data_IF_541537547324
#
_entry.id   IF_541537547324
#
_cell.length_a   1.000
_cell.length_b   1.000
_cell.length_c   1.000
_cell.angle_alpha   90.00
_cell.angle_beta   90.00
_cell.angle_gamma   90.00
#
_symmetry.space_group_name_H-M   'P 1'
#
loop_
_entity.id
_entity.type
_entity.pdbx_description
1 polymer ?
#
# COMPACT_ATOMS: atom_id res chain seq x y z
N UNK A 1 16.02 27.82 57.17
CA UNK A 1 15.92 27.40 55.58
C UNK A 1 14.70 26.77 55.11
N UNK A 2 13.78 27.28 54.26
CA UNK A 2 12.15 27.18 54.17
C UNK A 2 12.38 26.32 52.69
N UNK A 3 11.58 24.63 53.22
CA UNK A 3 11.21 24.10 52.60
C UNK A 3 10.32 24.21 51.36
N UNK A 4 9.85 25.51 50.83
CA UNK A 4 8.35 25.94 50.48
C UNK A 4 9.08 26.22 48.86
N UNK A 5 10.33 26.25 48.67
CA UNK A 5 11.14 26.76 47.14
C UNK A 5 11.21 25.44 46.41
N UNK A 6 11.57 24.50 46.83
CA UNK A 6 12.32 23.06 46.29
C UNK A 6 10.76 22.40 45.43
N UNK A 7 9.62 22.77 45.92
CA UNK A 7 8.27 21.93 45.00
C UNK A 7 7.60 22.61 44.28
N UNK A 8 8.05 23.90 43.68
CA UNK A 8 7.81 24.92 42.55
C UNK A 8 8.65 24.53 41.00
N UNK A 9 9.28 24.22 41.24
CA UNK A 9 10.47 24.25 39.81
C UNK A 9 10.57 23.02 38.96
N UNK A 10 9.33 22.00 39.11
CA UNK A 10 9.67 21.11 38.44
C UNK A 10 8.04 20.35 37.67
N UNK A 11 7.15 21.14 36.43
CA UNK A 11 6.22 20.91 35.87
C UNK A 11 6.77 21.30 34.29
N UNK A 12 7.79 21.86 33.99
CA UNK A 12 8.02 22.54 32.73
C UNK A 12 8.84 21.43 31.99
N UNK A 13 10.00 20.93 32.66
CA UNK A 13 10.94 19.56 31.58
C UNK A 13 10.28 18.74 31.25
N UNK A 14 8.98 18.12 31.40
CA UNK A 14 8.40 17.02 31.22
C UNK A 14 7.53 17.16 29.89
N UNK A 15 7.10 18.51 29.04
CA UNK A 15 6.70 18.89 27.99
C UNK A 15 8.01 18.71 26.75
N UNK A 16 9.13 18.92 26.78
CA UNK A 16 9.94 18.83 25.93
C UNK A 16 10.01 17.57 25.41
N UNK A 17 10.48 16.76 26.39
CA UNK A 17 11.08 15.57 26.11
C UNK A 17 9.94 14.27 25.33
N UNK A 18 9.02 14.69 25.57
CA UNK A 18 7.53 14.03 25.23
C UNK A 18 7.40 13.98 23.94
N UNK A 19 7.60 15.29 23.26
CA UNK A 19 7.58 15.41 21.85
C UNK A 19 9.10 15.20 21.09
N UNK A 20 9.69 15.16 22.05
CA UNK A 20 10.95 14.66 21.56
C UNK A 20 11.13 13.49 21.04
N UNK A 21 10.54 12.97 21.82
CA UNK A 21 10.35 11.43 22.29
C UNK A 21 9.12 10.50 21.04
N UNK A 22 8.32 11.55 20.40
CA UNK A 22 7.46 11.56 19.26
C UNK A 22 8.18 11.75 18.04
N UNK A 23 9.01 12.38 18.12
CA UNK A 23 9.62 12.72 16.69
C UNK A 23 10.50 12.17 16.43
N UNK A 24 11.52 11.58 17.43
CA UNK A 24 12.44 10.50 17.32
C UNK A 24 11.77 9.21 16.83
N UNK A 25 10.70 8.50 17.51
CA UNK A 25 10.17 7.42 17.06
C UNK A 25 9.14 7.38 15.46
N UNK A 26 8.88 8.71 15.04
CA UNK A 26 8.32 9.25 13.98
C UNK A 26 9.45 9.34 13.27
N UNK A 27 10.34 9.70 13.22
CA UNK A 27 11.90 9.63 12.56
C UNK A 27 12.09 8.28 12.08
N UNK A 28 12.01 7.23 13.32
CA UNK A 28 12.95 5.98 13.26
C UNK A 28 12.04 5.14 12.13
N UNK A 29 10.37 5.14 12.29
CA UNK A 29 9.12 4.64 11.78
C UNK A 29 9.20 5.43 10.53
N UNK A 30 9.65 6.39 10.15
CA UNK A 30 9.09 7.21 8.53
C UNK A 30 10.91 6.29 8.10
N UNK A 31 11.81 6.26 8.72
CA UNK A 31 12.84 5.76 8.05
C UNK A 31 12.76 4.26 7.57
N UNK A 32 12.12 3.78 8.48
CA UNK A 32 11.65 2.16 8.69
C UNK A 32 11.20 1.74 7.27
N UNK A 33 9.87 2.73 6.75
CA UNK A 33 8.65 2.53 6.03
C UNK A 33 9.24 3.40 4.17
N UNK A 34 9.89 4.14 4.64
CA UNK A 34 11.11 4.51 3.44
C UNK A 34 11.90 3.60 3.25
N UNK A 35 12.07 2.73 3.70
CA UNK A 35 13.45 2.06 3.69
C UNK A 35 12.77 0.37 3.05
N UNK A 36 11.87 0.27 3.38
CA UNK A 36 10.97 -0.82 3.04
C UNK A 36 9.97 -0.67 1.80
N UNK A 37 9.14 0.87 1.69
CA UNK A 37 8.98 1.32 0.28
C UNK A 37 9.62 1.67 -0.85
N UNK A 38 11.39 1.28 -0.49
CA UNK A 38 12.30 2.34 -1.08
C UNK A 38 12.41 1.39 -2.34
N UNK A 39 11.89 0.16 -2.94
CA UNK A 39 12.09 -0.37 -3.99
C UNK A 39 10.91 -0.10 -5.01
N UNK A 40 9.74 0.19 -3.73
CA UNK A 40 8.30 0.76 -4.52
C UNK A 40 8.37 2.14 -5.06
N UNK A 41 9.08 3.07 -4.35
CA UNK A 41 9.44 4.35 -4.65
C UNK A 41 10.08 4.89 -6.18
N UNK A 42 11.14 3.65 -5.97
CA UNK A 42 12.24 3.82 -7.08
C UNK A 42 11.07 3.28 -8.38
N UNK A 43 9.96 2.07 -7.72
CA UNK A 43 9.72 1.88 -9.77
C UNK A 43 8.63 2.68 -10.06
N UNK A 44 8.14 3.50 -8.68
CA UNK A 44 7.21 4.46 -9.27
C UNK A 44 7.63 5.57 -9.65
N UNK A 45 8.98 6.10 -9.41
CA UNK A 45 10.32 7.11 -10.24
C UNK A 45 10.45 6.75 -11.66
N UNK A 46 10.41 5.34 -12.26
CA UNK A 46 10.86 4.71 -13.59
C UNK A 46 12.19 4.42 -13.18
N UNK A 47 12.47 4.37 -11.97
CA UNK A 47 13.91 4.07 -11.98
C UNK A 47 14.35 2.67 -11.71
N UNK A 48 13.33 1.52 -11.58
CA UNK A 48 13.60 0.28 -11.61
C UNK A 48 13.34 -0.49 -12.44
N UNK A 49 14.30 -1.62 -13.83
CA UNK A 49 14.31 -1.84 -14.39
C UNK A 49 12.44 -2.87 -15.14
N UNK A 50 12.50 -2.53 -16.06
CA UNK A 50 10.35 -2.76 -16.74
C UNK A 50 10.36 -4.25 -16.24
N UNK A 51 11.26 -5.18 -16.49
CA UNK A 51 11.14 -6.41 -16.02
C UNK A 51 10.53 -7.10 -15.22
N UNK A 52 11.51 -6.37 -13.59
CA UNK A 52 11.20 -6.83 -12.39
C UNK A 52 9.49 -5.75 -12.07
N UNK A 53 9.70 -4.96 -12.23
CA UNK A 53 7.99 -4.14 -12.12
C UNK A 53 6.98 -4.74 -13.03
N UNK A 54 7.18 -5.31 -13.91
CA UNK A 54 6.15 -6.45 -14.26
C UNK A 54 5.72 -7.55 -13.92
N UNK A 55 7.21 -8.16 -13.71
CA UNK A 55 7.07 -9.61 -13.39
C UNK A 55 7.07 -9.83 -11.73
N UNK A 56 7.45 -9.18 -11.10
CA UNK A 56 7.78 -9.41 -9.21
C UNK A 56 6.65 -8.36 -9.04
N UNK A 57 6.20 -7.12 -9.26
CA UNK A 57 5.23 -6.71 -8.96
C UNK A 57 3.90 -7.13 -9.53
N UNK A 58 4.00 -6.84 -10.86
CA UNK A 58 2.90 -6.79 -11.65
C UNK A 58 1.88 -8.38 -11.63
N UNK A 59 2.83 -9.41 -11.74
CA UNK A 59 2.55 -10.55 -11.90
C UNK A 59 2.80 -11.41 -10.13
N UNK A 60 3.80 -11.88 -9.73
CA UNK A 60 3.98 -11.88 -8.18
C UNK A 60 2.92 -11.21 -7.22
N UNK A 61 3.05 -10.16 -6.92
CA UNK A 61 2.18 -9.46 -6.10
C UNK A 61 0.41 -9.77 -6.58
N UNK A 62 0.11 -9.55 -7.31
CA UNK A 62 -1.32 -9.91 -8.09
C UNK A 62 -1.52 -11.28 -7.46
N UNK A 63 -0.84 -12.05 -8.03
CA UNK A 63 -1.19 -13.85 -6.91
C UNK A 63 -1.51 -13.97 -5.75
N UNK A 64 -0.15 -13.41 -5.15
CA UNK A 64 -0.32 -13.05 -3.62
C UNK A 64 -1.84 -12.21 -3.31
N UNK A 65 -1.96 -11.37 -3.91
CA UNK A 65 -3.51 -10.59 -3.12
C UNK A 65 -4.83 -11.86 -3.83
N UNK A 66 -4.70 -12.39 -4.49
CA UNK A 66 -5.53 -13.13 -5.10
C UNK A 66 -6.09 -14.42 -4.32
N UNK A 67 -4.77 -15.03 -3.95
CA UNK A 67 -4.53 -16.11 -2.69
C UNK A 67 -5.12 -15.41 -1.42
N UNK A 68 -4.83 -14.44 -1.09
CA UNK A 68 -5.22 -13.48 -0.07
C UNK A 68 -6.61 -13.35 0.17
N UNK A 69 -6.91 -12.73 -0.90
CA UNK A 69 -8.79 -13.16 -1.03
C UNK A 69 -9.39 -14.11 -1.66
N UNK A 70 -9.14 -15.86 -1.59
CA UNK A 70 -9.97 -16.73 -1.52
C UNK A 70 -9.71 -17.17 -0.30
N UNK A 71 -8.81 -16.71 0.79
CA UNK A 71 -8.83 -17.23 1.64
C UNK A 71 -9.85 -16.68 2.64
N UNK A 72 -9.81 -15.03 2.41
CA UNK A 72 -11.22 -13.95 2.72
C UNK A 72 -12.27 -15.07 2.59
N UNK A 73 -12.36 -15.04 1.11
CA UNK A 73 -13.97 -16.18 0.65
C UNK A 73 -14.01 -16.96 1.49
N UNK A 74 -12.86 -18.34 1.77
CA UNK A 74 -13.26 -19.26 2.51
C UNK A 74 -13.76 -18.60 3.99
N UNK A 75 -13.22 -18.16 4.63
CA UNK A 75 -13.65 -18.02 5.88
C UNK A 75 -14.51 -16.79 6.26
N UNK A 76 -15.03 -16.39 4.80
CA UNK A 76 -16.83 -15.60 5.23
C UNK A 76 -16.30 -13.87 5.65
N UNK A 77 -15.27 -13.67 5.73
CA UNK A 77 -14.85 -12.46 6.69
C UNK A 77 -14.87 -11.09 5.32
N UNK A 78 -16.54 -10.54 5.39
CA UNK A 78 -16.65 -9.97 4.75
C UNK A 78 -15.73 -8.31 4.70
N UNK A 79 -15.43 -8.13 5.94
CA UNK A 79 -14.92 -6.87 6.34
C UNK A 79 -13.13 -6.53 5.78
N UNK A 80 -12.81 -8.15 5.88
CA UNK A 80 -11.46 -8.37 5.25
C UNK A 80 -11.29 -8.25 3.26
N UNK A 81 -12.55 -9.09 2.99
CA UNK A 81 -12.63 -8.88 1.63
C UNK A 81 -12.75 -7.57 1.07
N UNK A 82 -13.63 -6.67 1.96
CA UNK A 82 -14.13 -5.11 1.25
C UNK A 82 -12.48 -4.24 1.62
N UNK A 83 -12.06 -4.35 2.56
CA UNK A 83 -10.19 -3.93 2.68
C UNK A 83 -9.42 -4.66 1.85
N UNK A 84 -9.61 -5.70 1.38
CA UNK A 84 -8.78 -6.35 0.30
C UNK A 84 -9.16 -5.49 -1.29
N UNK A 85 -10.14 -5.08 -1.59
CA UNK A 85 -10.94 -4.91 -2.53
C UNK A 85 -10.14 -3.59 -3.13
N UNK A 86 -10.39 -2.63 -1.71
CA UNK A 86 -9.83 -1.38 -2.14
C UNK A 86 -8.49 -1.28 -1.94
N UNK A 87 -7.89 -2.23 -1.38
CA UNK A 87 -6.17 -2.32 -1.67
C UNK A 87 -5.75 -2.78 -3.23
N UNK A 88 -6.89 -3.83 -3.90
CA UNK A 88 -6.14 -3.93 -4.93
C UNK A 88 -6.41 -2.94 -5.56
N UNK A 89 -7.53 -2.08 -5.81
CA UNK A 89 -8.25 -0.58 -6.56
C UNK A 89 -6.82 0.12 -6.43
N UNK A 90 -6.34 0.48 -4.95
CA UNK A 90 -5.20 1.21 -5.36
C UNK A 90 -4.15 0.44 -5.52
N UNK A 91 -3.80 -0.66 -5.47
CA UNK A 91 -2.90 -1.49 -5.82
C UNK A 91 -2.15 -1.26 -7.49
N UNK A 92 -3.76 -1.53 -8.57
CA UNK A 92 -3.76 -1.36 -9.69
C UNK A 92 -3.62 -0.13 -10.08
N UNK A 93 -4.14 0.82 -9.73
CA UNK A 93 -3.17 2.10 -9.91
C UNK A 93 -2.10 2.33 -10.10
N UNK A 94 -1.16 2.06 -8.59
CA UNK A 94 0.12 1.99 -8.63
C UNK A 94 0.84 1.79 -9.70
N UNK A 95 0.42 0.28 -9.85
CA UNK A 95 1.15 -0.49 -10.61
C UNK A 95 1.01 0.07 -11.96
N UNK A 96 0.34 0.37 -12.67
CA UNK A 96 -0.03 0.75 -14.05
C UNK A 96 0.96 2.06 -14.42
N UNK A 97 0.62 3.27 -13.41
CA UNK A 97 1.88 4.57 -12.78
C UNK A 97 2.99 3.78 -13.09
N UNK A 98 3.89 3.03 -12.34
CA UNK A 98 4.93 2.58 -11.94
C UNK A 98 5.50 2.05 -13.55
N UNK A 99 4.65 1.01 -13.81
CA UNK A 99 4.71 0.29 -15.32
C UNK A 99 5.08 1.88 -16.40
N UNK A 100 4.21 2.59 -16.35
CA UNK A 100 3.96 3.63 -17.43
C UNK A 100 5.26 4.42 -17.59
N UNK A 101 5.49 4.55 -16.30
CA UNK A 101 7.08 5.19 -15.83
C UNK A 101 8.06 4.51 -16.42
N UNK A 102 8.57 3.61 -16.26
CA UNK A 102 9.15 2.45 -16.32
C UNK A 102 9.55 1.96 -17.72
N UNK A 103 8.38 2.07 -18.50
CA UNK A 103 8.24 1.60 -19.89
C UNK A 103 9.25 3.30 -20.45
N UNK A 104 9.50 4.01 -20.17
CA UNK A 104 9.57 5.29 -20.84
C UNK A 104 11.21 4.96 -21.30
N UNK A 105 11.64 4.46 -22.59
CA UNK A 105 12.90 4.18 -23.31
C UNK A 105 13.28 2.94 -23.07
N UNK A 106 12.46 2.17 -22.81
CA UNK A 106 12.28 0.74 -23.33
C UNK A 106 11.67 0.23 -24.83
N UNK A 107 12.60 -0.73 -25.15
CA UNK A 107 12.34 -1.54 -26.83
C UNK A 107 10.76 -2.08 -26.19
N UNK A 108 10.84 -2.62 -25.19
CA UNK A 108 9.68 -3.49 -25.17
C UNK A 108 8.04 -2.67 -24.44
N UNK A 109 8.51 -1.61 -24.32
CA UNK A 109 7.43 -0.20 -23.32
C UNK A 109 6.41 -0.42 -23.86
N UNK A 110 5.75 -0.35 -24.77
CA UNK A 110 4.56 -0.11 -25.92
C UNK A 110 4.09 -1.90 -25.58
N UNK A 111 4.59 -2.84 -25.45
CA UNK A 111 4.18 -3.95 -25.58
C UNK A 111 3.29 -4.57 -23.91
N UNK A 112 4.43 -3.68 -22.96
CA UNK A 112 4.17 -3.83 -21.07
C UNK A 112 3.43 -2.96 -21.20
N UNK A 113 3.16 -1.87 -21.65
CA UNK A 113 1.82 -0.95 -21.32
C UNK A 113 0.33 -1.40 -21.69
N UNK A 114 0.30 -1.53 -23.14
CA UNK A 114 -0.41 -2.41 -23.80
C UNK A 114 -0.88 -3.41 -22.98
N UNK A 115 -0.04 -4.45 -22.11
CA UNK A 115 -0.89 -5.57 -21.65
C UNK A 115 -0.99 -5.15 -20.24
N UNK A 116 -0.63 -4.00 -19.84
CA UNK A 116 -1.08 -4.19 -18.10
C UNK A 116 -2.55 -2.66 -18.42
N UNK A 117 -2.75 -2.33 -19.53
CA UNK A 117 -4.13 -1.55 -19.71
C UNK A 117 -4.90 -2.80 -19.53
N UNK A 118 -4.89 -3.47 -20.43
CA UNK A 118 -5.76 -4.79 -21.11
C UNK A 118 -5.86 -5.62 -19.52
N UNK A 119 -4.81 -6.02 -18.87
CA UNK A 119 -5.16 -6.72 -17.49
C UNK A 119 -5.56 -5.90 -16.16
N UNK A 120 -5.27 -4.32 -16.41
CA UNK A 120 -6.07 -3.42 -15.73
C UNK A 120 -7.39 -3.22 -15.76
N UNK A 121 -7.86 -3.21 -16.90
CA UNK A 121 -9.22 -3.50 -17.59
C UNK A 121 -9.75 -5.02 -17.19
N UNK A 122 -8.98 -6.09 -17.32
CA UNK A 122 -9.71 -7.13 -16.96
C UNK A 122 -9.65 -7.36 -14.97
N UNK A 123 -9.07 -6.75 -14.54
CA UNK A 123 -9.17 -6.59 -12.70
C UNK A 123 -10.02 -5.80 -12.34
N UNK A 124 -10.01 -4.76 -12.76
CA UNK A 124 -11.91 -3.73 -12.74
C UNK A 124 -12.82 -3.79 -13.02
N UNK A 125 -12.99 -5.40 -13.74
CA UNK A 125 -14.14 -5.70 -14.25
C UNK A 125 -13.94 -7.29 -13.68
N UNK A 126 -13.56 -7.87 -13.35
CA UNK A 126 -13.26 -9.20 -12.00
C UNK A 126 -13.79 -8.03 -10.52
N UNK A 127 -13.30 -6.70 -10.36
CA UNK A 127 -13.31 -6.20 -9.09
C UNK A 127 -15.46 -5.80 -8.99
N UNK A 128 -15.25 -5.17 -10.21
CA UNK A 128 -16.56 -5.00 -9.84
C UNK A 128 -18.12 -5.92 -10.04
N UNK A 129 -17.19 -7.28 -10.63
CA UNK A 129 -17.84 -8.83 -10.29
C UNK A 129 -18.17 -8.76 -8.89
N UNK A 130 -17.01 -8.86 -8.61
CA UNK A 130 -17.10 -9.78 -6.71
C UNK A 130 -17.76 -8.58 -6.15
N UNK A 131 -17.46 -7.06 -6.38
CA UNK A 131 -18.29 -6.14 -5.10
C UNK A 131 -20.10 -6.08 -5.54
N UNK A 132 -20.76 -6.52 -7.21
CA UNK A 132 -21.79 -6.96 -6.98
C UNK A 132 -22.10 -7.98 -6.32
N UNK A 133 -21.56 -9.35 -6.32
CA UNK A 133 -21.67 -10.67 -5.96
C UNK A 133 -21.89 -10.37 -4.07
N UNK A 134 -20.85 -9.65 -3.42
CA UNK A 134 -20.51 -9.22 -2.19
C UNK A 134 -22.22 -8.34 -1.78
N UNK A 135 -22.03 -7.27 -2.65
CA UNK A 135 -23.86 -6.78 -2.63
C UNK A 135 -24.76 -7.46 -2.47
N UNK A 136 -25.10 -7.88 -3.63
CA UNK A 136 -26.30 -9.37 -3.57
C UNK A 136 -26.46 -10.28 -2.36
N UNK A 137 -25.39 -10.82 -1.64
CA UNK A 137 -25.16 -11.53 -0.30
C UNK A 137 -25.32 -11.01 1.00
N UNK A 138 -25.11 -9.60 0.66
CA UNK A 138 -25.28 -8.81 1.77
C UNK A 138 -26.73 -8.34 2.12
N UNK A 139 -27.49 -8.24 0.81
CA UNK A 139 -29.09 -8.09 0.69
C UNK A 139 -29.64 -9.30 0.74
N UNK A 140 -29.40 -10.31 0.22
CA UNK A 140 -30.12 -11.42 0.42
C UNK A 140 -30.03 -12.18 1.97
N UNK A 141 -29.24 -11.52 2.96
CA UNK A 141 -29.55 -12.00 4.56
C UNK A 141 -30.86 -11.11 4.93
#
# INVERSE_FOLDING_TARGET
MNWTTQLLMEPDMQGPLRHARGRACWEISAGFLRAFFAAELRAWHGEEPLWKVFWGYGVLTSVGLALLYLLAMNDKRVGIQQVLLIVLAGYTIWILVAIWRCAEGSPWGTLARGLTVAWAVNTFLVLAFLQVDLFAAYIGR
#
